data_IF_183750154662
#
_entry.id   IF_183750154662
#
_cell.length_a   1.000
_cell.length_b   1.000
_cell.length_c   1.000
_cell.angle_alpha   90.00
_cell.angle_beta   90.00
_cell.angle_gamma   90.00
#
_symmetry.space_group_name_H-M   'P 1'
#
loop_
_entity.id
_entity.type
_entity.pdbx_description
1 polymer ?
#
# COMPACT_ATOMS: atom_id res chain seq x y z
N UNK A 1 -9.75 -58.18 14.95
CA UNK A 1 -10.67 -57.21 14.28
C UNK A 1 -10.96 -55.62 14.74
N UNK A 2 -10.38 -55.49 15.69
CA UNK A 2 -10.78 -54.26 16.03
C UNK A 2 -9.92 -52.69 15.55
N UNK A 3 -8.60 -53.12 15.11
CA UNK A 3 -7.70 -52.37 14.43
C UNK A 3 -8.11 -51.52 13.11
N UNK A 4 -8.71 -52.45 12.53
CA UNK A 4 -9.33 -51.53 11.25
C UNK A 4 -10.48 -50.78 11.35
N UNK A 5 -10.92 -50.85 12.07
CA UNK A 5 -12.13 -49.90 12.45
C UNK A 5 -11.52 -48.27 13.56
N UNK A 6 -10.58 -48.22 14.18
CA UNK A 6 -9.26 -46.96 14.33
C UNK A 6 -9.12 -47.02 13.40
N UNK A 7 -8.80 -47.07 13.01
CA UNK A 7 -7.96 -45.96 11.52
C UNK A 7 -8.67 -45.88 10.19
N UNK A 8 -10.02 -45.98 10.16
CA UNK A 8 -11.23 -45.40 9.41
C UNK A 8 -11.77 -44.27 10.30
N UNK A 9 -11.79 -44.34 11.75
CA UNK A 9 -12.32 -43.28 12.43
C UNK A 9 -11.20 -41.83 12.26
N UNK A 10 -10.23 -42.32 12.63
CA UNK A 10 -8.80 -41.85 12.52
C UNK A 10 -8.83 -40.41 11.39
N UNK A 11 -8.93 -41.11 9.77
CA UNK A 11 -8.98 -40.82 8.93
C UNK A 11 -10.31 -39.96 8.15
N UNK A 12 -11.17 -40.29 8.93
CA UNK A 12 -12.57 -39.44 8.93
C UNK A 12 -12.43 -38.42 9.38
N UNK A 13 -11.98 -37.90 10.88
CA UNK A 13 -11.66 -37.05 11.22
C UNK A 13 -10.42 -35.82 10.73
N UNK A 14 -9.35 -36.91 10.40
CA UNK A 14 -8.78 -36.08 9.71
C UNK A 14 -9.02 -35.43 8.14
N UNK A 15 -10.19 -35.82 7.50
CA UNK A 15 -10.61 -35.26 6.42
C UNK A 15 -11.53 -34.24 7.14
N UNK A 16 -12.72 -33.93 7.67
CA UNK A 16 -13.49 -34.06 8.47
C UNK A 16 -12.97 -32.20 8.76
N UNK A 17 -11.45 -32.51 9.27
CA UNK A 17 -10.69 -31.15 9.79
C UNK A 17 -10.01 -30.24 8.89
N UNK A 18 -9.32 -30.91 7.64
CA UNK A 18 -8.93 -30.54 6.34
C UNK A 18 -10.04 -29.16 5.63
N UNK A 19 -11.51 -30.20 5.71
CA UNK A 19 -12.55 -29.84 4.64
C UNK A 19 -13.17 -28.18 5.95
N UNK A 20 -12.84 -28.17 7.40
CA UNK A 20 -13.63 -27.34 8.04
C UNK A 20 -12.58 -26.30 7.75
N UNK A 21 -10.88 -26.66 7.48
CA UNK A 21 -9.77 -25.33 7.84
C UNK A 21 -10.38 -24.57 6.47
N UNK A 22 -10.19 -25.76 5.04
CA UNK A 22 -10.96 -25.50 3.74
C UNK A 22 -11.72 -24.18 3.93
N UNK A 23 -13.06 -24.71 4.40
CA UNK A 23 -14.44 -23.92 4.64
C UNK A 23 -13.87 -22.71 5.26
N UNK A 24 -12.89 -22.81 6.06
CA UNK A 24 -12.90 -21.69 7.44
C UNK A 24 -11.79 -20.12 6.03
N UNK A 25 -10.95 -20.82 5.47
CA UNK A 25 -10.04 -20.43 4.60
C UNK A 25 -11.03 -19.86 3.37
N UNK A 26 -12.13 -20.36 3.02
CA UNK A 26 -13.26 -19.87 1.99
C UNK A 26 -13.91 -19.17 2.30
N UNK A 27 -13.98 -18.77 3.96
CA UNK A 27 -15.05 -18.19 4.38
C UNK A 27 -14.47 -16.64 4.86
N UNK A 28 -12.95 -15.98 4.66
CA UNK A 28 -12.37 -15.39 5.00
C UNK A 28 -12.50 -13.83 3.30
N UNK A 29 -12.45 -14.45 2.39
CA UNK A 29 -12.69 -13.45 1.00
C UNK A 29 -14.48 -12.82 1.58
N UNK A 30 -14.48 -12.01 2.39
CA UNK A 30 -15.32 -11.13 3.19
C UNK A 30 -15.35 -10.08 1.96
N UNK A 31 -16.49 -10.37 1.03
CA UNK A 31 -17.31 -8.91 0.45
C UNK A 31 -15.98 -7.98 -0.11
N UNK A 32 -15.83 -8.39 -1.29
CA UNK A 32 -15.10 -7.21 -2.01
C UNK A 32 -16.03 -6.48 -2.78
N UNK A 33 -16.31 -5.58 -2.29
CA UNK A 33 -17.13 -3.92 -3.46
C UNK A 33 -16.19 -3.64 -4.05
N UNK A 34 -16.19 -3.12 -5.37
CA UNK A 34 -15.74 -2.19 -6.61
C UNK A 34 -16.21 -1.26 -6.88
N UNK A 35 -15.78 -0.47 -6.85
CA UNK A 35 -16.41 0.91 -6.96
C UNK A 35 -15.61 1.98 -8.03
N UNK A 36 -16.30 3.50 -8.42
CA UNK A 36 -15.45 4.13 -8.79
C UNK A 36 -16.74 5.50 -8.28
N UNK A 37 -15.06 6.83 -7.83
CA UNK A 37 -16.22 7.62 -7.57
C UNK A 37 -15.77 8.66 -8.64
N UNK A 38 -16.46 9.94 -9.10
CA UNK A 38 -16.02 11.02 -9.54
C UNK A 38 -16.06 12.19 -8.60
N UNK A 39 -13.85 12.04 -8.70
CA UNK A 39 -13.41 13.25 -7.71
C UNK A 39 -12.31 13.70 -7.93
N UNK A 40 -12.70 15.27 -8.26
CA UNK A 40 -11.52 16.27 -8.85
C UNK A 40 -11.49 16.08 -10.77
N UNK A 41 -11.85 15.37 -11.40
CA UNK A 41 -11.92 15.26 -12.84
C UNK A 41 -11.82 13.86 -12.70
N UNK A 42 -11.19 12.84 -12.03
CA UNK A 42 -10.67 11.64 -11.84
C UNK A 42 -12.20 10.55 -11.82
N UNK A 43 -12.62 9.50 -12.80
CA UNK A 43 -13.13 8.25 -11.88
C UNK A 43 -11.81 7.54 -11.81
N UNK A 44 -12.49 7.84 -10.29
CA UNK A 44 -10.95 7.18 -9.13
C UNK A 44 -12.02 5.16 -8.92
N UNK A 45 -10.91 4.34 -9.29
CA UNK A 45 -11.36 3.11 -8.88
C UNK A 45 -11.04 2.79 -7.38
N UNK A 46 -11.88 1.99 -6.73
CA UNK A 46 -11.56 1.77 -5.10
C UNK A 46 -11.74 0.49 -5.15
N UNK A 47 -12.03 0.03 -4.16
CA UNK A 47 -11.85 -1.52 -3.50
C UNK A 47 -12.41 -1.61 -2.17
N UNK A 48 -13.59 -2.41 -1.37
CA UNK A 48 -14.13 -1.99 0.03
C UNK A 48 -13.70 -3.42 0.23
N UNK A 49 -13.20 -3.99 1.64
CA UNK A 49 -13.20 -5.30 2.09
C UNK A 49 -13.17 -5.14 3.38
N UNK A 50 -14.60 -5.88 3.94
CA UNK A 50 -14.89 -6.15 5.32
C UNK A 50 -15.55 -5.22 5.58
N UNK A 51 -16.11 -4.44 6.90
CA UNK A 51 -16.78 -3.71 7.62
C UNK A 51 -16.33 -3.25 8.73
N UNK A 52 -16.29 -1.99 8.88
CA UNK A 52 -16.25 -1.27 10.19
C UNK A 52 -16.09 0.10 10.18
N UNK A 53 -16.07 1.05 11.65
CA UNK A 53 -16.30 2.34 11.68
C UNK A 53 -15.00 3.16 10.76
N UNK A 54 -14.18 2.72 11.42
CA UNK A 54 -12.51 3.68 11.14
C UNK A 54 -11.83 2.37 10.24
N UNK A 55 -11.88 2.81 8.56
CA UNK A 55 -11.68 2.07 7.47
C UNK A 55 -9.87 2.04 7.67
N UNK A 56 -8.79 1.28 7.30
CA UNK A 56 -7.65 1.59 6.65
C UNK A 56 -7.93 1.21 5.31
N UNK A 57 -7.01 2.83 4.84
CA UNK A 57 -7.05 2.88 3.34
C UNK A 57 -5.49 2.57 3.10
N UNK A 58 -5.75 1.68 1.36
CA UNK A 58 -4.15 1.19 1.47
C UNK A 58 -3.97 2.22 0.15
N UNK A 59 -2.72 2.77 -0.11
CA UNK A 59 -2.33 3.85 -1.02
C UNK A 59 -1.12 2.84 -1.99
N UNK A 60 -1.11 2.45 -2.97
CA UNK A 60 -0.23 1.66 -3.77
C UNK A 60 1.18 2.53 -3.97
N UNK A 61 2.59 2.07 -4.17
CA UNK A 61 3.56 3.13 -4.60
C UNK A 61 3.52 3.12 -6.24
N UNK A 62 4.35 3.93 -6.64
CA UNK A 62 4.21 4.34 -8.51
C UNK A 62 4.72 2.98 -9.49
N UNK A 63 4.01 3.36 -10.42
CA UNK A 63 4.26 2.09 -11.55
C UNK A 63 3.08 0.95 -11.24
N UNK A 64 2.31 1.16 -10.40
CA UNK A 64 1.66 -0.22 -9.58
C UNK A 64 0.12 -0.06 -9.10
N UNK A 65 -0.60 -1.47 -9.07
CA UNK A 65 -2.07 -1.36 -8.71
C UNK A 65 -2.40 -1.89 -7.11
N UNK A 66 -3.03 -1.70 -7.22
CA UNK A 66 -3.64 -2.47 -5.75
C UNK A 66 -3.01 -3.97 -5.95
N UNK A 67 -3.33 -4.68 -6.84
CA UNK A 67 -3.12 -6.46 -6.64
C UNK A 67 -1.54 -6.04 -6.38
N UNK A 68 -0.72 -5.48 -7.11
CA UNK A 68 0.85 -5.58 -7.41
C UNK A 68 0.99 -4.95 -6.14
N UNK A 69 1.02 -3.96 -5.22
CA UNK A 69 1.39 -3.40 -3.87
C UNK A 69 1.02 -4.54 -2.84
N UNK A 70 -0.02 -5.03 -2.87
CA UNK A 70 -1.02 -5.64 -1.82
C UNK A 70 -1.57 -6.58 -1.86
N UNK A 71 -1.40 -7.82 -2.85
CA UNK A 71 -2.23 -8.95 -3.02
C UNK A 71 -1.55 -9.82 -2.28
N UNK A 72 -0.59 -9.40 -1.55
CA UNK A 72 0.47 -10.58 -0.97
C UNK A 72 -0.02 -10.18 0.74
N UNK A 73 -0.38 -9.10 0.85
CA UNK A 73 -0.49 -8.71 2.36
C UNK A 73 -2.47 -8.65 2.62
N UNK A 74 -2.66 -8.20 1.79
CA UNK A 74 -4.47 -8.05 1.65
C UNK A 74 -5.06 -9.47 2.97
N UNK A 75 -4.98 -10.57 2.45
CA UNK A 75 -5.00 -11.95 3.09
C UNK A 75 -5.24 -11.80 4.21
N UNK A 76 -3.91 -11.23 5.05
CA UNK A 76 -2.79 -10.94 6.13
C UNK A 76 -3.75 -9.67 7.36
N UNK A 77 -3.78 -8.79 6.67
CA UNK A 77 -4.99 -7.50 7.03
C UNK A 77 -6.47 -7.94 6.82
N UNK A 78 -7.17 -9.44 6.13
CA UNK A 78 -8.27 -9.57 6.09
C UNK A 78 -8.49 -9.43 7.68
N UNK A 79 -9.79 -9.51 8.81
CA UNK A 79 -10.25 -9.31 10.25
C UNK A 79 -9.60 -8.12 10.53
N UNK A 80 -8.92 -7.45 10.25
CA UNK A 80 -8.70 -5.85 10.95
C UNK A 80 -10.20 -5.06 11.39
N UNK A 81 -11.20 -5.26 10.20
CA UNK A 81 -12.29 -4.50 9.57
C UNK A 81 -12.20 -3.63 8.63
N UNK A 82 -12.49 -2.80 8.01
CA UNK A 82 -13.10 -2.22 6.89
C UNK A 82 -11.73 -1.98 6.42
N UNK A 83 -11.16 -2.22 4.83
CA UNK A 83 -10.12 -1.56 4.47
C UNK A 83 -11.11 -1.24 3.22
N UNK A 84 -10.27 -0.47 2.87
CA UNK A 84 -10.58 0.38 1.46
C UNK A 84 -8.97 0.63 0.59
N UNK A 85 -9.03 -0.13 -0.50
CA UNK A 85 -7.35 0.32 -1.32
C UNK A 85 -7.84 1.21 -2.34
N UNK A 86 -6.92 1.82 -2.61
CA UNK A 86 -7.14 2.76 -4.43
C UNK A 86 -6.98 2.74 -5.05
N UNK A 87 -6.81 3.24 -6.12
CA UNK A 87 -5.79 3.24 -7.69
C UNK A 87 -5.85 4.63 -7.71
N UNK A 88 -4.72 5.37 -8.03
CA UNK A 88 -3.96 6.78 -7.82
C UNK A 88 -4.66 7.14 -9.64
N UNK A 89 -4.77 8.28 -9.39
CA UNK A 89 -4.55 9.07 -11.15
C UNK A 89 -3.89 8.01 -12.34
N UNK A 90 -4.31 7.89 -13.52
CA UNK A 90 -3.45 7.24 -14.75
C UNK A 90 -3.23 5.81 -13.82
N UNK A 91 -3.27 4.98 -12.78
CA UNK A 91 -3.32 4.00 -12.70
C UNK A 91 -4.02 3.10 -12.85
N UNK A 92 -4.12 1.61 -12.84
CA UNK A 92 -4.78 0.29 -13.13
C UNK A 92 -6.27 0.87 -13.66
N UNK A 93 -7.23 1.06 -12.81
CA UNK A 93 -8.31 0.90 -13.93
C UNK A 93 -9.01 2.63 -13.56
N UNK A 94 -8.22 3.20 -12.59
CA UNK A 94 -8.56 4.62 -12.60
C UNK A 94 -8.39 5.32 -13.73
N UNK A 95 -9.09 6.85 -14.34
CA UNK A 95 -8.60 7.46 -15.32
C UNK A 95 -7.91 8.31 -14.95
N UNK A 96 -7.38 8.89 -16.17
CA UNK A 96 -6.08 9.97 -16.35
C UNK A 96 -6.82 11.64 -16.68
N UNK A 97 -6.47 12.18 -16.22
CA UNK A 97 -6.63 13.54 -16.56
C UNK A 97 -5.70 14.67 -17.17
N UNK A 98 -5.57 15.46 -17.91
CA UNK A 98 -4.28 16.29 -18.77
C UNK A 98 -3.79 17.61 -17.76
N UNK A 99 -3.07 16.85 -16.41
CA UNK A 99 -2.45 17.51 -15.42
C UNK A 99 -1.36 16.72 -14.65
N UNK A 100 -0.07 16.84 -14.85
CA UNK A 100 0.67 16.63 -14.09
C UNK A 100 0.30 16.03 -12.83
N UNK A 101 0.91 14.22 -12.04
CA UNK A 101 0.75 14.03 -10.99
C UNK A 101 1.41 14.88 -9.80
N UNK A 102 0.95 15.03 -8.77
CA UNK A 102 2.07 15.12 -7.62
C UNK A 102 1.59 14.66 -6.54
N UNK A 103 2.36 14.73 -5.51
CA UNK A 103 1.69 14.06 -4.04
C UNK A 103 0.51 14.53 -3.34
N UNK A 104 0.77 16.39 -3.50
CA UNK A 104 -0.37 16.79 -2.80
C UNK A 104 -1.90 16.68 -4.06
N UNK A 105 -1.92 16.69 -4.93
CA UNK A 105 -3.00 15.99 -5.60
C UNK A 105 -3.29 14.58 -5.77
N UNK A 106 -2.52 13.61 -5.34
CA UNK A 106 -2.92 12.26 -5.08
C UNK A 106 -3.58 12.25 -3.62
N UNK A 107 -2.98 13.39 -2.52
CA UNK A 107 -3.70 13.45 -1.54
C UNK A 107 -5.02 14.47 -1.52
N UNK A 108 -5.70 15.34 -1.94
CA UNK A 108 -6.65 15.94 -2.68
C UNK A 108 -7.46 14.50 -2.75
N UNK A 109 -7.18 13.66 -4.21
CA UNK A 109 -7.48 12.99 -5.24
C UNK A 109 -8.11 12.12 -3.88
N UNK A 110 -7.50 11.30 -3.11
CA UNK A 110 -7.80 10.19 -1.54
C UNK A 110 -8.83 10.92 -0.78
N UNK A 111 -8.47 12.43 -0.45
CA UNK A 111 -9.44 12.95 0.34
C UNK A 111 -10.89 13.08 -0.31
N UNK A 112 -10.77 13.89 -1.51
CA UNK A 112 -12.28 13.86 -1.85
C UNK A 112 -12.91 12.20 -2.47
N UNK A 113 -12.25 10.96 -2.56
CA UNK A 113 -12.98 9.71 -2.33
C UNK A 113 -13.33 9.54 -0.93
N UNK A 114 -12.58 10.06 0.46
CA UNK A 114 -12.92 9.70 1.33
C UNK A 114 -14.52 10.50 2.05
N UNK A 115 -14.43 11.61 1.21
CA UNK A 115 -15.57 11.97 1.15
C UNK A 115 -17.05 11.81 0.60
N UNK A 116 -16.04 11.59 -0.74
CA UNK A 116 -17.07 10.38 -1.38
C UNK A 116 -18.08 9.04 -0.65
N UNK A 117 -17.39 8.71 -0.40
CA UNK A 117 -17.76 7.45 0.72
C UNK A 117 -18.23 7.32 1.76
N UNK A 118 -18.52 9.00 2.06
CA UNK A 118 -18.36 9.95 3.78
C UNK A 118 -18.00 8.77 4.71
N UNK A 119 -16.46 9.12 4.80
CA UNK A 119 -15.84 8.46 5.66
C UNK A 119 -14.89 9.99 6.44
N UNK A 120 -15.68 9.95 7.56
CA UNK A 120 -14.85 10.95 8.46
C UNK A 120 -13.00 10.74 9.28
N UNK A 121 -13.23 9.56 9.35
CA UNK A 121 -12.14 9.14 9.97
C UNK A 121 -11.55 7.64 9.11
N UNK A 122 -10.10 8.25 9.03
CA UNK A 122 -9.30 6.67 8.35
C UNK A 122 -8.11 6.88 8.86
N UNK A 123 -7.75 5.15 8.96
CA UNK A 123 -6.24 4.86 9.04
C UNK A 123 -5.95 4.72 7.84
N UNK A 124 -4.55 5.30 7.78
CA UNK A 124 -3.59 5.27 6.02
C UNK A 124 -2.36 4.74 5.79
N UNK A 125 -2.30 3.68 5.50
CA UNK A 125 -1.27 2.91 5.03
C UNK A 125 -0.81 3.09 3.56
N UNK A 126 -0.12 4.04 3.63
CA UNK A 126 0.56 4.05 2.44
C UNK A 126 2.04 3.41 1.75
N UNK A 127 2.38 2.98 0.81
CA UNK A 127 3.68 2.22 -0.05
C UNK A 127 4.45 3.07 -0.71
N UNK A 128 5.61 3.55 -0.78
CA UNK A 128 6.64 4.11 -1.51
C UNK A 128 5.74 5.22 -1.60
N UNK A 129 5.59 5.69 -3.39
CA UNK A 129 4.63 7.23 -3.76
C UNK A 129 3.81 7.16 -2.98
N UNK A 130 2.66 6.00 -2.86
CA UNK A 130 1.86 6.00 -1.57
C UNK A 130 2.18 6.63 -0.15
N UNK A 131 3.24 6.10 0.16
CA UNK A 131 3.52 6.38 1.45
C UNK A 131 3.79 8.44 1.52
N UNK A 132 4.41 8.20 0.67
CA UNK A 132 4.76 10.18 0.09
C UNK A 132 3.38 10.85 0.10
N UNK A 133 2.64 10.38 -0.55
CA UNK A 133 1.27 10.56 -0.28
C UNK A 133 0.50 10.79 0.97
N UNK A 134 0.23 9.41 1.60
CA UNK A 134 0.05 9.21 3.23
C UNK A 134 0.68 11.08 4.48
N UNK A 135 2.21 10.71 3.73
CA UNK A 135 2.74 12.05 4.48
C UNK A 135 2.07 13.27 3.92
N UNK A 136 1.41 13.33 2.98
CA UNK A 136 1.28 15.33 2.68
C UNK A 136 -0.12 14.66 2.89
N UNK A 137 -1.07 13.69 3.21
CA UNK A 137 -2.37 13.71 3.99
C UNK A 137 -2.61 14.52 5.30
N UNK A 138 -1.39 13.31 6.30
CA UNK A 138 -0.98 13.68 7.21
C UNK A 138 -0.24 14.88 8.02
N UNK A 139 0.19 16.08 6.86
CA UNK A 139 0.42 16.75 7.35
C UNK A 139 -0.64 17.90 7.08
N UNK A 140 -2.01 17.60 5.69
CA UNK A 140 -2.28 18.53 5.01
C UNK A 140 -4.08 18.55 5.59
N UNK A 141 -4.07 17.09 5.88
CA UNK A 141 -5.71 16.91 6.44
C UNK A 141 -5.81 15.88 7.61
N UNK A 142 -4.69 16.48 8.52
CA UNK A 142 -4.28 15.73 10.05
C UNK A 142 -6.06 15.50 10.53
N UNK A 143 -7.14 16.44 10.54
CA UNK A 143 -8.62 15.93 10.82
C UNK A 143 -9.18 14.89 10.28
N UNK A 144 -8.81 14.39 9.41
CA UNK A 144 -9.33 12.89 8.36
C UNK A 144 -8.66 11.71 9.08
N UNK A 145 -7.20 11.87 9.25
CA UNK A 145 -5.94 10.80 9.55
C UNK A 145 -6.28 10.29 11.15
N UNK A 146 -6.62 9.17 11.10
CA UNK A 146 -6.61 8.81 12.29
C UNK A 146 -5.54 8.34 12.84
N UNK A 147 -4.71 7.52 12.04
CA UNK A 147 -3.14 6.86 11.96
C UNK A 147 -2.14 7.15 10.98
N UNK A 148 -1.20 6.93 10.51
CA UNK A 148 -0.72 7.02 9.40
C UNK A 148 0.21 6.04 9.28
N UNK A 149 0.57 4.91 8.16
CA UNK A 149 1.41 3.97 8.65
C UNK A 149 2.64 4.29 7.22
N UNK A 150 3.72 4.84 6.97
CA UNK A 150 4.47 5.34 5.93
C UNK A 150 5.61 3.75 5.55
N UNK A 151 5.16 3.30 4.75
CA UNK A 151 6.05 2.02 4.26
C UNK A 151 6.70 2.20 3.14
N UNK A 152 8.27 2.40 3.61
CA UNK A 152 9.52 3.12 2.46
C UNK A 152 8.82 4.42 1.83
N UNK A 153 8.95 5.67 3.07
CA UNK A 153 8.35 6.73 2.25
C UNK A 153 9.29 7.85 2.11
N UNK A 154 9.58 8.76 1.71
CA UNK A 154 11.08 9.71 1.35
C UNK A 154 10.26 11.04 1.48
N UNK A 155 11.29 11.94 2.29
CA UNK A 155 10.61 13.29 2.43
C UNK A 155 11.66 14.14 1.71
N UNK A 156 13.14 13.61 1.35
CA UNK A 156 13.98 14.47 0.97
C UNK A 156 14.62 13.70 -0.17
N UNK A 157 15.33 14.19 -1.56
CA UNK A 157 15.71 13.40 -2.48
C UNK A 157 17.18 12.84 -2.04
N UNK A 158 17.87 13.20 -1.16
CA UNK A 158 19.40 12.75 -0.16
C UNK A 158 18.60 11.53 0.31
N UNK A 159 17.47 11.19 0.73
CA UNK A 159 16.81 9.95 1.40
C UNK A 159 17.49 8.52 0.09
N UNK A 160 17.09 9.05 -1.07
CA UNK A 160 17.04 8.39 -2.08
C UNK A 160 18.43 7.27 -1.69
N UNK A 161 18.80 5.76 -2.31
CA UNK A 161 19.96 5.35 -2.52
C UNK A 161 20.97 6.39 -3.79
N UNK A 162 22.37 6.41 -3.62
CA UNK A 162 22.78 6.86 -4.71
C UNK A 162 22.19 6.60 -6.73
N UNK A 163 22.43 7.80 -7.47
CA UNK A 163 22.11 7.28 -8.45
C UNK A 163 20.83 6.89 -9.01
N UNK A 164 19.76 7.07 -7.84
CA UNK A 164 18.57 7.03 -8.32
C UNK A 164 17.46 7.60 -8.83
N UNK A 165 18.04 9.21 -8.54
CA UNK A 165 17.39 10.18 -9.32
C UNK A 165 18.10 10.24 -11.27
N UNK A 166 19.46 9.79 -11.14
CA UNK A 166 20.34 9.73 -12.38
C UNK A 166 19.72 8.38 -13.14
N UNK A 167 19.15 7.59 -12.35
CA UNK A 167 18.64 6.21 -13.44
C UNK A 167 17.25 6.68 -13.75
N UNK A 168 16.59 7.38 -13.22
CA UNK A 168 14.66 7.74 -13.08
C UNK A 168 15.05 8.97 -14.32
N UNK A 169 16.21 9.48 -14.89
CA UNK A 169 16.35 10.78 -15.63
C UNK A 169 16.17 9.98 -17.01
N UNK A 170 16.87 8.79 -17.16
CA UNK A 170 17.03 7.68 -18.22
C UNK A 170 16.22 6.97 -18.44
N UNK A 171 14.97 6.53 -17.39
CA UNK A 171 14.48 5.72 -17.39
C UNK A 171 13.27 5.43 -18.64
N UNK A 172 13.09 4.43 -19.41
CA UNK A 172 12.32 4.19 -20.59
C UNK A 172 11.30 3.39 -20.12
N UNK A 173 9.75 3.21 -20.93
CA UNK A 173 8.93 2.26 -19.93
C UNK A 173 9.79 0.81 -20.47
N UNK A 174 10.99 0.70 -21.29
CA UNK A 174 11.45 -0.81 -21.09
C UNK A 174 12.06 -1.27 -20.01
N UNK A 175 12.30 0.12 -18.80
CA UNK A 175 13.00 -0.15 -17.97
C UNK A 175 12.29 -0.70 -16.59
N UNK A 176 11.02 -0.29 -16.94
CA UNK A 176 9.79 -0.86 -16.01
C UNK A 176 9.57 -2.29 -15.62
N UNK A 177 9.88 -2.57 -14.63
CA UNK A 177 9.75 -4.08 -13.96
C UNK A 177 8.68 -5.01 -14.62
N UNK A 178 8.87 -6.31 -15.57
CA UNK A 178 7.90 -6.51 -16.32
C UNK A 178 6.36 -6.96 -15.67
N UNK A 179 7.00 -7.45 -14.25
CA UNK A 179 5.32 -8.09 -13.52
C UNK A 179 4.81 -6.91 -12.76
N UNK A 180 5.13 -5.07 -13.09
CA UNK A 180 4.55 -4.55 -13.02
C UNK A 180 3.42 -4.02 -14.36
N UNK A 181 4.26 -3.74 -15.43
CA UNK A 181 3.64 -3.98 -16.73
C UNK A 181 2.61 -4.87 -16.75
N UNK A 182 2.47 -6.11 -16.56
CA UNK A 182 1.75 -7.52 -16.47
C UNK A 182 0.38 -7.27 -15.47
N UNK A 183 0.82 -6.34 -14.23
CA UNK A 183 0.08 -6.21 -13.39
C UNK A 183 -0.71 -4.67 -13.98
N UNK A 184 -0.61 -3.65 -14.79
CA UNK A 184 -0.86 -2.99 -15.47
C UNK A 184 -1.95 -3.28 -16.58
N UNK A 185 -1.40 -4.01 -17.20
CA UNK A 185 -1.95 -4.76 -18.24
C UNK A 185 -3.42 -5.86 -18.10
N UNK A 186 -3.09 -6.30 -16.68
CA UNK A 186 -4.39 -7.65 -16.61
C UNK A 186 -5.15 -6.39 -15.82
N UNK A 187 -5.21 -5.07 -15.37
CA UNK A 187 -6.57 -4.56 -14.87
C UNK A 187 -6.97 -3.44 -15.78
N UNK A 188 -6.37 -3.03 -16.20
CA UNK A 188 -6.33 -1.27 -16.72
C UNK A 188 -7.47 -1.57 -18.23
N UNK A 189 -8.49 -0.86 -18.45
CA UNK A 189 -9.34 -0.78 -19.50
C UNK A 189 -8.71 -0.64 -20.49
N UNK A 190 -7.55 0.31 -20.63
CA UNK A 190 -6.67 0.35 -22.00
C UNK A 190 -5.61 0.69 -21.48
N UNK A 191 -4.47 -0.41 -22.02
CA UNK A 191 -3.35 -0.82 -21.98
C UNK A 191 -2.30 0.35 -22.77
N UNK A 192 -2.66 0.50 -23.21
CA UNK A 192 -2.36 1.90 -24.31
C UNK A 192 -1.56 2.55 -23.15
N UNK A 193 -2.51 2.73 -22.32
CA UNK A 193 -2.07 3.98 -21.17
C UNK A 193 -1.29 3.88 -20.17
N UNK A 194 -0.44 2.24 -20.29
CA UNK A 194 0.76 2.12 -19.66
C UNK A 194 1.74 2.97 -19.68
N UNK A 195 1.86 3.50 -20.96
CA UNK A 195 3.56 4.62 -21.24
C UNK A 195 2.92 6.14 -20.51
N UNK A 196 1.83 6.34 -20.13
CA UNK A 196 0.88 7.41 -20.21
C UNK A 196 1.27 8.02 -18.74
N UNK A 197 0.71 6.60 -18.15
CA UNK A 197 0.92 6.08 -16.53
C UNK A 197 2.83 6.19 -16.32
N UNK A 198 3.50 5.31 -16.96
CA UNK A 198 5.18 5.46 -16.40
C UNK A 198 5.16 7.06 -16.81
N UNK A 199 5.24 7.66 -17.88
CA UNK A 199 5.98 8.95 -18.18
C UNK A 199 5.53 10.07 -16.95
N UNK A 200 4.31 10.03 -16.53
CA UNK A 200 3.98 10.75 -15.57
C UNK A 200 4.38 10.16 -13.67
N UNK A 201 4.32 9.11 -13.75
CA UNK A 201 5.48 8.35 -11.76
C UNK A 201 6.62 9.38 -12.47
N UNK A 202 7.14 9.11 -13.10
CA UNK A 202 8.70 9.32 -13.51
C UNK A 202 8.35 10.87 -13.66
N UNK A 203 7.28 11.59 -14.22
CA UNK A 203 7.34 13.24 -13.72
C UNK A 203 7.48 13.49 -12.65
N UNK A 204 6.27 13.10 -11.81
CA UNK A 204 6.03 13.31 -10.68
C UNK A 204 7.60 13.44 -9.97
N UNK A 205 8.04 11.98 -9.65
CA UNK A 205 9.25 11.66 -8.85
C UNK A 205 10.24 12.76 -9.19
N UNK A 206 10.56 13.05 -10.50
CA UNK A 206 11.92 13.78 -11.09
C UNK A 206 11.49 15.32 -10.11
N UNK A 207 9.92 15.50 -10.05
CA UNK A 207 9.70 17.09 -9.86
C UNK A 207 10.00 16.94 -8.45
N UNK A 208 9.74 16.00 -7.37
CA UNK A 208 9.60 15.28 -6.40
C UNK A 208 10.28 17.15 -5.21
N UNK A 209 9.77 17.79 -4.63
CA UNK A 209 10.15 19.15 -3.75
C UNK A 209 11.09 18.35 -2.38
N UNK A 210 12.01 18.62 -1.81
CA UNK A 210 11.80 18.12 -0.08
C UNK A 210 11.29 19.09 0.38
N UNK A 211 10.79 17.97 1.70
CA UNK A 211 10.15 18.53 2.61
C UNK A 211 11.01 18.72 3.60
N UNK A 212 11.12 20.01 4.36
CA UNK A 212 11.58 20.34 5.69
C UNK A 212 11.27 19.53 6.79
N UNK A 213 12.17 19.89 7.71
CA UNK A 213 12.40 18.83 9.00
C UNK A 213 10.89 19.49 9.73
N UNK A 214 10.71 21.05 9.70
CA UNK A 214 9.18 20.99 10.38
C UNK A 214 8.16 21.08 10.04
N UNK A 215 7.93 20.41 9.00
CA UNK A 215 6.63 19.84 8.04
C UNK A 215 6.61 18.59 8.57
N UNK A 216 7.86 17.73 8.57
CA UNK A 216 7.49 16.51 9.49
C UNK A 216 7.13 16.77 10.88
N UNK A 217 7.94 17.86 11.90
CA UNK A 217 7.49 17.83 12.90
C UNK A 217 6.22 18.09 12.91
N UNK A 218 5.67 19.01 12.18
CA UNK A 218 4.11 19.02 11.97
C UNK A 218 3.45 18.07 12.30
N UNK A 219 3.47 17.03 11.58
CA UNK A 219 2.86 15.97 11.80
C UNK A 219 2.00 15.21 13.38
N UNK A 220 0.86 15.55 13.58
CA UNK A 220 0.48 15.38 14.68
C UNK A 220 -0.30 14.16 15.00
N UNK A 221 -0.79 13.40 14.52
CA UNK A 221 -1.43 12.12 13.96
C UNK A 221 -0.36 10.78 14.30
N UNK A 222 -0.44 10.07 15.08
CA UNK A 222 0.03 8.56 15.19
C UNK A 222 0.59 8.04 14.38
N UNK A 223 2.56 8.18 14.39
CA UNK A 223 2.66 7.81 12.92
C UNK A 223 3.39 6.30 12.92
N UNK A 224 3.68 5.38 12.56
CA UNK A 224 3.96 4.19 12.22
C UNK A 224 5.16 4.36 11.35
N UNK A 225 6.60 4.23 10.97
CA UNK A 225 7.30 4.74 9.72
C UNK A 225 8.06 3.00 9.47
N UNK A 226 8.01 2.59 8.50
CA UNK A 226 8.33 1.35 8.34
C UNK A 226 9.09 1.39 6.94
N UNK A 227 10.14 0.27 7.09
CA UNK A 227 11.36 0.32 5.59
C UNK A 227 11.58 -1.14 5.96
N UNK A 228 12.20 -1.92 4.55
CA UNK A 228 13.02 -2.58 4.49
C UNK A 228 14.71 -1.92 4.82
N UNK A 229 15.62 -2.82 5.26
CA UNK A 229 17.28 -2.86 5.76
C UNK A 229 17.68 -2.71 4.29
N UNK A 230 17.32 -2.68 3.30
CA UNK A 230 18.02 -3.31 2.02
C UNK A 230 16.86 -2.35 0.63
N UNK A 231 16.50 -1.00 1.17
CA UNK A 231 15.39 -0.48 0.20
C UNK A 231 16.42 0.77 -0.47
N UNK A 232 15.15 1.20 -1.35
CA UNK A 232 15.44 2.09 -2.33
C UNK A 232 15.90 3.95 -1.05
N UNK A 233 15.17 3.81 -0.37
CA UNK A 233 15.23 4.83 0.54
C UNK A 233 16.05 3.75 1.54
N UNK A 234 17.41 4.99 2.11
CA UNK A 234 17.97 4.78 3.11
C UNK A 234 17.86 4.30 4.38
N UNK A 235 18.67 3.77 5.23
CA UNK A 235 17.43 3.17 6.58
C UNK A 235 17.95 4.51 7.55
N UNK A 236 18.86 5.60 7.23
CA UNK A 236 19.03 6.06 7.69
C UNK A 236 18.00 7.59 7.33
N UNK A 237 17.78 7.66 6.48
CA UNK A 237 16.94 8.66 6.04
C UNK A 237 14.97 8.07 6.82
N UNK A 238 15.39 6.60 6.97
CA UNK A 238 13.94 6.21 7.52
C UNK A 238 13.78 6.61 9.02
N UNK A 239 15.20 6.35 9.68
CA UNK A 239 15.15 6.90 10.60
C UNK A 239 15.17 7.81 11.37
N UNK A 240 15.70 9.21 10.63
CA UNK A 240 15.84 10.36 10.50
C UNK A 240 13.84 10.63 10.53
N UNK A 241 13.34 10.13 9.59
CA UNK A 241 12.11 10.40 9.09
C UNK A 241 10.97 9.93 10.63
N UNK A 242 11.65 8.92 11.27
CA UNK A 242 10.75 9.10 12.28
C UNK A 242 10.98 9.80 14.27
N UNK A 243 12.44 9.67 13.61
CA UNK A 243 13.04 11.19 14.64
C UNK A 243 12.37 12.03 14.61
N UNK A 244 11.98 12.87 13.20
CA UNK A 244 11.10 13.89 13.28
C UNK A 244 9.78 14.11 13.66
N UNK A 245 9.13 12.95 13.26
CA UNK A 245 7.35 12.99 13.65
C UNK A 245 7.57 12.62 14.99
N UNK A 246 6.81 13.63 15.72
CA UNK A 246 6.27 13.89 17.26
C UNK A 246 5.79 11.91 17.60
N UNK A 247 6.32 11.29 18.52
CA UNK A 247 5.77 9.78 18.99
C UNK A 247 5.84 9.16 17.47
N UNK A 248 6.43 8.83 17.04
CA UNK A 248 6.60 8.01 15.46
C UNK A 248 6.86 6.73 16.12
N UNK A 249 6.78 5.89 15.87
CA UNK A 249 7.01 3.94 15.87
C UNK A 249 8.04 3.91 14.97
N UNK A 250 9.15 3.21 15.01
CA UNK A 250 9.90 2.46 13.53
C UNK A 250 10.24 1.34 13.57
N UNK A 251 10.06 0.90 12.59
CA UNK A 251 10.41 -1.02 12.50
C UNK A 251 11.16 -0.86 10.69
N UNK A 252 11.87 -1.71 11.30
CA UNK A 252 12.97 -1.83 9.97
C UNK A 252 12.64 -3.41 9.90
N UNK A 253 12.45 -3.66 8.61
CA UNK A 253 12.51 -5.31 8.23
C UNK A 253 13.42 -5.58 7.73
N UNK A 254 13.95 -7.34 7.41
CA UNK A 254 14.64 -7.15 6.12
C UNK A 254 14.12 -7.75 4.88
N UNK A 255 14.99 -6.96 4.03
CA UNK A 255 14.72 -7.45 2.82
C UNK A 255 14.76 -6.24 1.53
N UNK A 256 14.36 -6.19 0.52
CA UNK A 256 14.51 -5.15 -0.62
C UNK A 256 12.87 -4.34 -0.41
N UNK A 257 12.96 -2.81 -1.61
CA UNK A 257 11.33 -2.14 -1.16
C UNK A 257 10.84 -3.19 -1.68
N UNK A 258 9.43 -2.91 -0.93
CA UNK A 258 8.17 -3.53 -0.66
C UNK A 258 8.02 -5.14 -0.44
N UNK A 259 9.59 -5.61 0.14
CA UNK A 259 9.45 -7.20 0.77
C UNK A 259 8.52 -7.41 2.13
N UNK A 260 8.48 -6.07 3.05
CA UNK A 260 7.60 -6.36 3.80
C UNK A 260 6.12 -6.48 3.40
N UNK A 261 5.48 -5.90 2.60
CA UNK A 261 3.98 -6.09 2.07
C UNK A 261 4.03 -7.26 1.12
N UNK A 262 5.22 -7.67 0.46
CA UNK A 262 5.15 -8.70 -0.28
C UNK A 262 4.43 -8.14 -1.96
N UNK A 263 5.07 -6.64 -2.03
CA UNK A 263 5.11 -6.23 -3.32
C UNK A 263 5.67 -7.22 -4.35
N UNK A 264 4.96 -7.21 -5.27
CA UNK A 264 4.67 -8.20 -6.76
C UNK A 264 6.37 -8.78 -7.05
N UNK A 265 7.18 -7.41 -6.94
CA UNK A 265 8.62 -7.44 -7.24
C UNK A 265 9.72 -7.55 -6.54
N UNK A 266 9.22 -7.53 -5.49
CA UNK A 266 10.34 -8.07 -3.98
C UNK A 266 9.33 -9.35 -3.12
N UNK A 267 8.48 -9.94 -3.61
CA UNK A 267 7.48 -11.22 -3.31
C UNK A 267 9.01 -12.42 -2.81
N UNK A 268 9.17 -12.90 -2.04
CA UNK A 268 10.33 -13.83 -1.77
C UNK A 268 9.49 -15.93 -1.50
N UNK A 269 9.09 -16.34 -2.47
CA UNK A 269 8.04 -17.40 -2.37
C UNK A 269 8.21 -18.08 -0.63
N UNK A 270 7.39 -18.33 -0.15
CA UNK A 270 7.40 -18.90 1.02
C UNK A 270 7.66 -17.43 2.24
N UNK A 271 7.92 -16.64 2.35
CA UNK A 271 8.52 -15.53 3.22
C UNK A 271 6.76 -14.84 3.77
N UNK A 272 7.34 -15.28 5.09
CA UNK A 272 6.04 -14.74 6.21
C UNK A 272 6.33 -13.60 6.83
N UNK A 273 6.97 -12.44 5.96
CA UNK A 273 7.19 -10.78 6.47
C UNK A 273 5.94 -9.99 5.90
N UNK A 274 5.07 -10.61 4.93
CA UNK A 274 3.86 -10.27 4.72
C UNK A 274 2.91 -9.83 6.24
N UNK A 275 2.66 -11.31 5.99
CA UNK A 275 2.28 -12.10 7.73
C UNK A 275 2.81 -10.86 8.89
N UNK A 276 4.03 -11.04 9.13
CA UNK A 276 4.56 -10.40 10.34
C UNK A 276 4.20 -8.99 10.11
N UNK A 277 4.08 -8.10 8.79
CA UNK A 277 4.38 -6.88 8.62
C UNK A 277 2.54 -6.41 9.17
N UNK A 278 1.51 -7.45 8.76
CA UNK A 278 -0.14 -7.33 8.79
C UNK A 278 -0.40 -7.22 10.38
N UNK A 279 1.09 -8.35 10.74
CA UNK A 279 0.63 -8.22 12.45
C UNK A 279 1.18 -6.70 13.06
N UNK A 280 2.44 -6.56 12.89
CA UNK A 280 3.39 -5.15 12.94
C UNK A 280 1.64 -3.65 13.14
N UNK A 281 1.26 -3.93 11.75
CA UNK A 281 0.10 -3.22 11.39
C UNK A 281 -0.75 -3.05 11.99
N UNK A 282 -1.37 -4.10 12.39
CA UNK A 282 -2.56 -4.51 13.49
C UNK A 282 -2.15 -4.34 14.63
N UNK A 283 -1.16 -4.19 15.59
CA UNK A 283 -0.93 -4.08 16.92
C UNK A 283 -1.18 -2.63 17.01
N UNK A 284 0.17 -1.86 15.82
CA UNK A 284 -0.29 -0.42 16.14
C UNK A 284 -1.66 0.57 15.94
N UNK A 285 -2.44 -0.11 15.50
CA UNK A 285 -3.80 0.11 15.04
C UNK A 285 -4.99 -0.22 15.82
N UNK A 286 -4.64 -0.80 17.36
CA UNK A 286 -5.12 -1.01 17.82
C UNK A 286 -4.80 -0.43 19.21
N UNK A 287 -3.68 0.28 19.52
CA UNK A 287 -3.52 1.18 20.36
C UNK A 287 -4.11 2.51 20.50
#
# INVERSE_FOLDING_TARGET
>A
MQVKHFIWTVLFLSALALSARAQQNSKSRKLKITGYAEVNGLKMYYEIYGSGSIPLVLIHGGGSTIETSFGNILPFLSGYGKLIAVELQAHGRTSDRNTPESFERDADDVIALLRHLKIDKANILGFSDGACTTLQIAITHPEIVNKAILVSASYKRDGMVLGFFEGLQRATLDSMPALLKEGYNKVAPDKNHLVVMFEKDVARRLAFTDRTDDELRSVKVPTLVMASDHDVIRTEHTVQMAQLIPGAELVILPGAHGTPLGEICAVKKGSNLPKITAALVKEFLQE
#
